data_IF_138826452561
#
_entry.id   IF_138826452561
#
_cell.length_a   1.000
_cell.length_b   1.000
_cell.length_c   1.000
_cell.angle_alpha   90.00
_cell.angle_beta   90.00
_cell.angle_gamma   90.00
#
_symmetry.space_group_name_H-M   'P 1'
#
loop_
_entity.id
_entity.type
_entity.pdbx_description
1 polymer ?
#
# COMPACT_ATOMS: atom_id res chain seq x y z
N UNK A 1 -68.02 -56.20 18.01
CA UNK A 1 -68.38 -55.79 16.42
C UNK A 1 -68.07 -53.99 16.68
N UNK A 2 -68.77 -53.57 17.40
CA UNK A 2 -68.48 -52.09 17.53
C UNK A 2 -67.48 -51.62 18.32
N UNK A 3 -66.78 -51.94 19.11
CA UNK A 3 -65.36 -52.38 19.81
C UNK A 3 -64.19 -51.78 18.59
N UNK A 4 -64.49 -53.17 17.73
CA UNK A 4 -63.22 -53.04 16.52
C UNK A 4 -62.99 -51.86 16.08
N UNK A 5 -64.46 -51.51 15.10
CA UNK A 5 -64.77 -50.66 14.73
C UNK A 5 -64.39 -48.95 15.33
N UNK A 6 -64.84 -48.68 16.18
CA UNK A 6 -64.18 -47.78 17.00
C UNK A 6 -62.63 -47.72 17.69
N UNK A 7 -61.95 -48.38 17.63
CA UNK A 7 -60.58 -48.54 17.69
C UNK A 7 -60.01 -48.48 15.86
N UNK A 8 -60.65 -49.02 15.32
CA UNK A 8 -60.05 -48.94 13.77
C UNK A 8 -59.81 -47.04 13.18
N UNK A 9 -60.90 -46.70 14.14
CA UNK A 9 -61.05 -45.38 13.45
C UNK A 9 -60.48 -44.08 14.12
N UNK A 10 -60.23 -44.70 15.66
CA UNK A 10 -59.46 -44.48 16.29
C UNK A 10 -57.96 -43.99 16.20
N UNK A 11 -57.36 -45.23 15.44
CA UNK A 11 -56.14 -45.54 14.81
C UNK A 11 -56.22 -44.83 13.33
N UNK A 12 -57.50 -44.39 12.87
CA UNK A 12 -56.74 -43.68 11.88
C UNK A 12 -56.75 -42.40 12.21
N UNK A 13 -57.44 -41.88 13.00
CA UNK A 13 -57.81 -40.24 13.53
C UNK A 13 -55.86 -40.19 14.63
N UNK A 14 -55.16 -41.03 14.91
CA UNK A 14 -53.85 -41.05 15.40
C UNK A 14 -53.04 -40.68 14.26
N UNK A 15 -52.74 -41.34 13.15
CA UNK A 15 -52.52 -41.12 11.79
C UNK A 15 -52.32 -39.84 11.20
N UNK A 16 -53.76 -39.35 11.16
CA UNK A 16 -54.08 -37.94 10.91
C UNK A 16 -53.53 -36.83 11.92
N UNK A 17 -53.37 -36.79 12.92
CA UNK A 17 -52.96 -35.88 13.42
C UNK A 17 -51.24 -36.11 13.88
N UNK A 18 -50.81 -37.55 13.92
CA UNK A 18 -49.79 -37.82 13.96
C UNK A 18 -48.85 -36.75 12.74
N UNK A 19 -49.81 -37.21 10.98
CA UNK A 19 -49.10 -36.51 9.77
C UNK A 19 -49.43 -35.13 9.89
N UNK A 20 -49.98 -34.46 10.76
CA UNK A 20 -50.32 -33.06 10.77
C UNK A 20 -49.48 -32.93 11.48
N UNK A 21 -49.13 -32.85 12.46
CA UNK A 21 -48.16 -32.44 13.88
C UNK A 21 -46.82 -32.61 12.87
N UNK A 22 -46.60 -33.35 11.86
CA UNK A 22 -45.40 -33.21 11.26
C UNK A 22 -45.19 -32.18 10.05
N UNK A 23 -46.51 -31.97 9.41
CA UNK A 23 -46.64 -31.00 8.00
C UNK A 23 -46.62 -29.84 8.87
N UNK A 24 -45.08 -29.06 8.61
CA UNK A 24 -44.54 -27.72 8.16
C UNK A 24 -42.74 -28.04 9.22
N UNK A 25 -42.05 -28.99 9.58
CA UNK A 25 -41.06 -29.63 10.04
C UNK A 25 -40.13 -29.31 8.79
N UNK A 26 -38.93 -29.16 8.95
CA UNK A 26 -37.44 -29.71 8.60
C UNK A 26 -37.68 -30.95 7.69
N UNK A 27 -37.69 -31.72 6.37
CA UNK A 27 -37.81 -32.92 6.19
C UNK A 27 -37.05 -34.37 6.56
N UNK A 28 -35.76 -34.01 7.07
CA UNK A 28 -35.52 -34.52 7.97
C UNK A 28 -36.59 -35.11 9.24
N UNK A 29 -37.08 -34.13 9.95
CA UNK A 29 -37.91 -34.52 11.00
C UNK A 29 -39.44 -35.51 10.57
N UNK A 30 -39.32 -35.38 9.57
CA UNK A 30 -40.45 -36.22 8.59
C UNK A 30 -40.37 -37.68 8.63
N UNK A 31 -38.90 -37.95 7.82
CA UNK A 31 -38.08 -39.00 7.82
C UNK A 31 -37.98 -40.00 9.18
N UNK A 32 -37.46 -39.08 10.16
CA UNK A 32 -37.18 -39.47 11.33
C UNK A 32 -39.05 -40.15 12.35
N UNK A 33 -39.65 -38.57 11.60
CA UNK A 33 -41.07 -39.49 12.14
C UNK A 33 -41.36 -40.56 11.79
N UNK A 34 -41.72 -40.76 10.38
CA UNK A 34 -42.01 -41.95 9.81
C UNK A 34 -41.00 -43.23 10.06
N UNK A 35 -39.89 -43.27 10.24
CA UNK A 35 -38.67 -44.05 11.02
C UNK A 35 -39.45 -44.70 12.35
N UNK A 36 -39.78 -43.48 13.27
CA UNK A 36 -39.99 -43.48 14.58
C UNK A 36 -41.54 -44.26 15.16
N UNK A 37 -42.08 -43.72 13.87
CA UNK A 37 -43.28 -44.31 13.93
C UNK A 37 -43.65 -46.00 13.37
N UNK A 38 -42.71 -46.13 12.15
CA UNK A 38 -42.69 -47.71 11.50
C UNK A 38 -41.78 -48.47 12.34
N UNK A 39 -41.00 -48.41 13.11
CA UNK A 39 -40.04 -49.40 13.86
C UNK A 39 -41.22 -49.94 15.44
N UNK A 40 -41.85 -49.09 15.89
CA UNK A 40 -42.70 -49.77 17.00
C UNK A 40 -43.70 -50.17 16.72
N UNK A 41 -44.72 -50.26 15.63
CA UNK A 41 -45.36 -51.05 14.90
C UNK A 41 -45.31 -52.05 14.31
N UNK A 42 -43.90 -51.83 13.67
CA UNK A 42 -42.82 -53.15 12.75
C UNK A 42 -42.72 -53.93 13.62
N UNK A 43 -42.38 -53.96 15.47
CA UNK A 43 -42.50 -54.70 16.62
C UNK A 43 -43.33 -55.37 16.85
N UNK A 44 -44.96 -55.02 16.56
CA UNK A 44 -45.76 -55.34 16.62
C UNK A 44 -46.15 -56.32 15.90
N UNK A 45 -45.90 -56.06 14.48
CA UNK A 45 -45.88 -56.81 13.76
C UNK A 45 -45.49 -58.30 13.02
N UNK A 46 -44.42 -58.91 14.24
CA UNK A 46 -43.99 -59.67 14.17
C UNK A 46 -44.45 -60.92 14.85
N UNK A 47 -45.98 -60.34 15.69
CA UNK A 47 -46.35 -61.39 16.13
C UNK A 47 -47.62 -61.36 15.38
N UNK A 48 -48.38 -62.70 15.73
CA UNK A 48 -49.35 -62.87 14.27
C UNK A 48 -50.61 -62.43 14.07
N UNK A 49 -50.82 -62.03 15.31
CA UNK A 49 -52.82 -61.73 14.73
C UNK A 49 -53.16 -60.34 15.10
N UNK A 50 -52.39 -59.28 14.11
CA UNK A 50 -53.34 -58.32 14.06
C UNK A 50 -52.74 -57.23 13.31
N UNK A 51 -52.85 -57.63 11.89
CA UNK A 51 -52.48 -57.00 10.54
C UNK A 51 -53.57 -56.19 10.11
N UNK A 52 -54.92 -56.09 10.48
CA UNK A 52 -55.75 -55.55 9.34
C UNK A 52 -55.62 -53.78 9.98
N UNK A 53 -55.47 -53.45 11.01
CA UNK A 53 -55.46 -52.02 11.72
C UNK A 53 -54.25 -51.00 10.85
N UNK A 54 -53.26 -52.44 10.75
CA UNK A 54 -52.21 -50.93 9.94
C UNK A 54 -52.60 -50.41 8.60
N UNK A 55 -53.73 -51.03 8.10
CA UNK A 55 -54.22 -50.61 6.46
C UNK A 55 -54.40 -49.11 6.63
N UNK A 56 -55.43 -48.86 7.24
CA UNK A 56 -56.35 -47.58 7.54
C UNK A 56 -55.20 -46.52 8.00
N UNK A 57 -53.89 -47.03 9.15
CA UNK A 57 -52.99 -46.21 9.52
C UNK A 57 -52.32 -45.71 8.51
N UNK A 58 -51.70 -46.42 7.80
CA UNK A 58 -51.17 -46.35 6.30
C UNK A 58 -51.31 -45.32 5.55
N UNK A 59 -52.89 -45.50 4.73
CA UNK A 59 -53.69 -44.93 4.34
C UNK A 59 -54.17 -43.10 4.80
N UNK A 60 -53.96 -43.25 6.17
CA UNK A 60 -54.35 -41.97 6.67
C UNK A 60 -52.93 -41.47 7.02
N UNK A 61 -51.94 -41.82 6.77
CA UNK A 61 -50.74 -41.37 7.21
C UNK A 61 -50.17 -40.71 5.40
N UNK A 62 -50.04 -41.82 4.54
CA UNK A 62 -50.09 -41.19 2.88
C UNK A 62 -50.48 -40.53 2.49
N UNK A 63 -52.35 -40.15 2.86
CA UNK A 63 -53.36 -39.02 2.22
C UNK A 63 -52.72 -37.95 2.16
N UNK A 64 -51.87 -37.62 3.93
CA UNK A 64 -51.86 -36.80 4.38
C UNK A 64 -50.16 -36.15 3.73
N UNK A 65 -49.53 -37.16 3.31
CA UNK A 65 -47.95 -36.70 2.74
C UNK A 65 -48.34 -36.89 1.16
N UNK A 66 -49.32 -37.05 0.71
CA UNK A 66 -48.95 -37.49 -0.90
C UNK A 66 -48.01 -36.70 -1.83
N UNK A 67 -47.42 -35.67 -1.51
CA UNK A 67 -46.74 -34.46 -2.25
C UNK A 67 -45.34 -34.42 -2.31
N UNK A 68 -44.48 -35.21 -1.33
CA UNK A 68 -42.63 -35.29 -1.01
C UNK A 68 -42.18 -34.87 -1.87
N UNK A 69 -42.41 -34.97 -3.33
CA UNK A 69 -41.82 -34.61 -4.69
C UNK A 69 -41.73 -33.23 -4.92
N UNK A 70 -42.81 -32.29 -4.92
CA UNK A 70 -42.79 -30.92 -4.98
C UNK A 70 -41.80 -30.11 -4.31
N UNK A 71 -41.28 -30.12 -3.05
CA UNK A 71 -39.78 -29.71 -2.55
C UNK A 71 -38.63 -30.15 -3.08
N UNK A 72 -38.41 -31.36 -4.09
CA UNK A 72 -37.42 -31.55 -4.47
C UNK A 72 -37.23 -30.93 -5.96
N UNK A 73 -38.74 -31.20 -6.55
CA UNK A 73 -38.27 -30.07 -7.83
C UNK A 73 -38.25 -28.65 -7.71
N UNK A 74 -38.88 -28.01 -6.35
CA UNK A 74 -38.33 -26.83 -6.09
C UNK A 74 -37.09 -26.45 -5.70
N UNK A 75 -36.56 -27.16 -4.93
CA UNK A 75 -35.54 -27.15 -4.79
C UNK A 75 -34.09 -27.39 -6.05
N UNK A 76 -34.79 -27.86 -6.71
CA UNK A 76 -33.83 -28.14 -8.22
C UNK A 76 -33.97 -26.68 -9.39
N UNK A 77 -34.87 -26.34 -9.23
CA UNK A 77 -35.28 -25.07 -9.94
C UNK A 77 -34.31 -24.10 -9.67
N UNK A 78 -34.19 -23.90 -7.82
CA UNK A 78 -33.59 -22.52 -7.39
C UNK A 78 -32.32 -22.54 -7.75
N UNK A 79 -31.60 -23.73 -7.64
CA UNK A 79 -30.11 -24.21 -7.69
C UNK A 79 -29.52 -23.89 -8.74
N UNK A 80 -30.79 -24.32 -10.22
CA UNK A 80 -30.91 -23.71 -11.47
C UNK A 80 -31.06 -22.36 -12.05
N UNK A 81 -32.01 -22.01 -11.09
CA UNK A 81 -32.06 -20.33 -10.87
C UNK A 81 -30.51 -19.55 -10.51
N UNK A 82 -29.95 -20.07 -9.43
CA UNK A 82 -29.15 -19.86 -9.10
C UNK A 82 -27.83 -19.60 -9.45
N UNK A 83 -27.60 -20.89 -10.23
CA UNK A 83 -26.89 -20.57 -11.07
C UNK A 83 -26.32 -20.26 -12.70
N UNK A 84 -27.47 -19.61 -13.20
CA UNK A 84 -28.24 -18.83 -14.29
C UNK A 84 -27.35 -17.41 -14.20
N UNK A 85 -27.87 -17.29 -12.40
CA UNK A 85 -27.61 -15.55 -12.28
C UNK A 85 -26.16 -15.41 -11.77
N UNK A 86 -25.72 -16.39 -11.12
CA UNK A 86 -24.33 -16.51 -11.11
C UNK A 86 -23.17 -16.52 -12.02
N UNK A 87 -24.29 -17.20 -12.87
CA UNK A 87 -22.99 -17.08 -14.84
C UNK A 87 -23.47 -15.24 -15.40
N UNK A 88 -24.60 -15.07 -15.19
CA UNK A 88 -24.84 -13.71 -15.80
C UNK A 88 -24.37 -12.67 -14.95
N UNK A 89 -24.06 -12.43 -14.03
CA UNK A 89 -23.49 -11.64 -12.73
C UNK A 89 -21.83 -11.51 -13.22
N UNK A 90 -21.40 -12.90 -13.31
CA UNK A 90 -19.66 -12.86 -13.89
C UNK A 90 -19.50 -12.41 -15.16
N UNK A 91 -20.29 -13.16 -15.78
CA UNK A 91 -20.18 -12.03 -17.23
C UNK A 91 -20.33 -10.61 -17.16
N UNK A 92 -21.27 -10.03 -16.71
CA UNK A 92 -21.53 -8.86 -16.49
C UNK A 92 -20.23 -7.68 -15.40
N UNK A 93 -19.88 -8.75 -14.58
CA UNK A 93 -18.64 -8.26 -13.59
C UNK A 93 -17.34 -8.40 -14.61
N UNK A 94 -16.98 -9.35 -15.59
CA UNK A 94 -15.87 -9.36 -16.55
C UNK A 94 -16.54 -7.86 -17.63
N UNK A 95 -17.30 -7.87 -18.24
CA UNK A 95 -17.56 -6.47 -18.86
C UNK A 95 -16.98 -5.62 -18.42
N UNK A 96 -17.69 -5.33 -17.13
CA UNK A 96 -17.85 -3.84 -16.33
C UNK A 96 -15.61 -3.70 -16.27
N UNK A 97 -15.40 -5.25 -16.35
CA UNK A 97 -13.62 -5.01 -15.18
C UNK A 97 -12.76 -4.25 -16.90
N UNK A 98 -13.84 -4.41 -17.80
CA UNK A 98 -13.53 -4.57 -19.31
C UNK A 98 -12.97 -2.80 -19.55
N UNK A 99 -14.40 -2.48 -19.15
CA UNK A 99 -14.49 -0.95 -19.81
C UNK A 99 -14.00 0.11 -18.44
N UNK A 100 -13.78 -0.36 -17.12
CA UNK A 100 -12.86 0.46 -16.52
C UNK A 100 -11.21 0.68 -16.45
N UNK A 101 -11.23 -0.75 -17.40
CA UNK A 101 -9.29 -0.83 -17.73
C UNK A 101 -9.36 0.50 -18.88
N UNK A 102 -10.09 0.32 -19.74
CA UNK A 102 -10.66 1.45 -20.78
C UNK A 102 -10.26 2.78 -20.63
N UNK A 103 -11.61 3.05 -19.51
CA UNK A 103 -11.76 4.14 -19.05
C UNK A 103 -10.12 4.88 -18.17
N UNK A 104 -9.46 3.93 -17.29
CA UNK A 104 -8.35 4.55 -16.77
C UNK A 104 -7.34 4.24 -17.96
N UNK A 105 -6.72 3.62 -18.54
CA UNK A 105 -6.26 4.00 -19.39
C UNK A 105 -6.38 5.41 -20.14
N UNK A 106 -7.41 5.72 -20.43
CA UNK A 106 -8.08 6.93 -20.94
C UNK A 106 -7.52 8.17 -20.23
N UNK A 107 -7.43 8.20 -19.21
CA UNK A 107 -7.47 9.37 -18.18
C UNK A 107 -5.90 9.04 -17.65
N UNK A 108 -5.41 8.10 -17.45
CA UNK A 108 -3.80 8.01 -17.34
C UNK A 108 -3.48 8.89 -18.82
N UNK A 109 -4.05 8.80 -20.15
CA UNK A 109 -3.45 9.43 -20.80
C UNK A 109 -3.80 10.82 -20.99
N UNK A 110 -4.75 11.42 -20.37
CA UNK A 110 -5.33 12.53 -20.08
C UNK A 110 -4.23 13.51 -19.64
N UNK A 111 -4.17 12.70 -18.05
CA UNK A 111 -3.22 13.01 -16.87
C UNK A 111 -1.85 13.51 -17.81
N UNK A 112 -1.28 12.57 -18.47
CA UNK A 112 0.18 12.07 -18.57
C UNK A 112 0.31 13.52 -20.15
N UNK A 113 -0.76 13.58 -20.45
CA UNK A 113 -0.81 14.81 -21.42
C UNK A 113 -0.98 16.38 -20.90
N UNK A 114 -1.36 16.38 -19.82
CA UNK A 114 -1.57 17.73 -19.22
C UNK A 114 -0.11 17.38 -18.23
N UNK A 115 -0.22 16.69 -17.40
CA UNK A 115 1.37 16.72 -17.12
C UNK A 115 2.69 17.62 -18.23
N UNK A 116 2.87 16.94 -19.10
CA UNK A 116 3.62 17.58 -20.41
C UNK A 116 3.38 18.84 -20.89
N UNK A 117 1.86 19.30 -20.99
CA UNK A 117 1.99 20.95 -20.82
C UNK A 117 2.31 21.60 -20.04
N UNK A 118 1.92 21.45 -18.46
CA UNK A 118 2.39 21.92 -17.68
C UNK A 118 4.23 22.07 -17.45
N UNK A 119 4.44 20.70 -17.82
CA UNK A 119 6.26 20.54 -17.92
C UNK A 119 6.77 21.90 -18.82
N UNK A 120 5.97 21.73 -19.97
CA UNK A 120 6.34 22.72 -20.94
C UNK A 120 6.08 24.49 -20.50
N UNK A 121 4.93 24.74 -20.19
CA UNK A 121 4.75 25.93 -19.82
C UNK A 121 5.76 26.58 -18.53
N UNK A 122 6.22 25.36 -17.47
CA UNK A 122 6.88 25.62 -16.29
C UNK A 122 8.57 26.10 -17.00
N UNK A 123 8.85 25.12 -17.74
CA UNK A 123 10.00 25.01 -18.88
C UNK A 123 10.12 25.96 -19.12
N UNK A 124 9.07 26.86 -20.19
CA UNK A 124 9.49 28.30 -20.75
C UNK A 124 9.57 29.47 -19.75
N UNK A 125 8.80 29.50 -18.79
CA UNK A 125 8.60 30.44 -17.22
C UNK A 125 10.03 30.34 -16.76
N UNK A 126 10.80 29.10 -16.46
CA UNK A 126 12.05 29.07 -15.87
C UNK A 126 13.45 29.49 -17.22
N UNK A 127 13.09 29.12 -19.05
CA UNK A 127 13.78 29.68 -19.77
C UNK A 127 13.90 31.08 -19.93
N UNK A 128 12.68 32.07 -18.97
CA UNK A 128 12.47 33.47 -19.17
C UNK A 128 12.95 34.12 -17.97
N UNK A 129 12.86 33.76 -17.11
CA UNK A 129 13.24 33.85 -15.77
C UNK A 129 14.68 33.85 -15.59
N UNK A 130 15.21 32.75 -16.28
CA UNK A 130 17.01 32.66 -16.49
C UNK A 130 17.20 33.64 -17.75
N UNK A 131 16.31 33.82 -18.22
CA UNK A 131 17.35 35.16 -19.87
C UNK A 131 16.90 36.57 -18.40
N UNK A 132 16.39 36.62 -17.44
CA UNK A 132 15.97 38.17 -17.27
C UNK A 132 17.16 38.23 -16.15
N UNK A 133 17.39 36.99 -15.32
CA UNK A 133 18.41 36.56 -14.42
C UNK A 133 19.45 37.48 -14.93
N UNK A 134 20.02 36.71 -16.29
CA UNK A 134 21.34 36.94 -16.81
C UNK A 134 20.96 38.27 -17.43
N UNK A 135 20.29 38.93 -17.78
CA UNK A 135 20.24 40.38 -18.23
C UNK A 135 20.85 41.13 -17.07
N UNK A 136 19.95 40.67 -15.96
CA UNK A 136 20.52 41.42 -14.68
C UNK A 136 21.60 41.63 -14.35
N UNK A 137 22.33 40.05 -14.49
CA UNK A 137 23.66 40.02 -14.20
C UNK A 137 24.54 40.76 -14.99
N UNK A 138 24.33 40.63 -16.62
CA UNK A 138 25.08 41.76 -17.31
C UNK A 138 25.38 43.21 -17.34
N UNK A 139 23.82 43.50 -16.98
CA UNK A 139 23.60 45.27 -16.58
C UNK A 139 24.26 45.48 -15.33
N UNK A 140 24.39 44.98 -14.10
CA UNK A 140 25.34 44.65 -12.88
C UNK A 140 26.26 45.21 -13.20
N UNK A 141 27.19 43.93 -13.83
CA UNK A 141 28.47 43.71 -14.63
C UNK A 141 28.82 45.00 -15.27
N UNK A 142 28.50 45.76 -16.41
CA UNK A 142 27.99 46.62 -17.11
C UNK A 142 28.50 47.96 -15.93
N UNK A 143 27.80 48.04 -15.13
CA UNK A 143 27.37 49.16 -14.18
C UNK A 143 28.56 48.98 -13.15
N UNK A 144 29.14 47.85 -12.83
CA UNK A 144 30.51 47.86 -11.90
C UNK A 144 31.58 48.13 -12.59
N UNK A 145 31.59 47.98 -14.04
CA UNK A 145 32.97 47.65 -15.01
C UNK A 145 32.76 49.59 -15.01
N UNK A 146 31.81 50.31 -15.19
CA UNK A 146 31.46 52.09 -15.41
C UNK A 146 32.31 52.72 -13.87
N UNK A 147 31.86 52.16 -13.10
CA UNK A 147 32.14 52.57 -11.78
C UNK A 147 33.42 52.48 -11.04
N UNK A 148 34.19 52.05 -11.67
CA UNK A 148 35.90 51.59 -11.44
C UNK A 148 36.53 52.87 -11.92
N UNK A 149 36.94 53.97 -11.14
CA UNK A 149 38.38 54.64 -11.54
C UNK A 149 39.36 54.11 -11.43
N UNK A 150 40.45 54.19 -12.49
CA UNK A 150 41.48 53.73 -12.63
C UNK A 150 42.20 53.70 -11.76
N UNK A 151 42.13 52.59 -10.71
CA UNK A 151 42.59 52.33 -9.08
C UNK A 151 42.52 50.85 -9.32
N UNK A 152 44.05 50.64 -9.74
CA UNK A 152 44.72 48.86 -9.38
C UNK A 152 44.76 48.74 -8.24
N UNK A 153 43.77 48.63 -7.59
CA UNK A 153 44.19 47.93 -5.63
C UNK A 153 43.54 46.32 -6.12
N UNK A 154 44.95 45.63 -5.98
CA UNK A 154 45.09 44.04 -5.79
C UNK A 154 43.40 43.77 -5.23
N UNK A 155 43.13 42.68 -5.99
CA UNK A 155 42.40 41.53 -5.36
C UNK A 155 42.70 40.20 -5.43
N UNK A 156 43.13 40.14 -4.60
CA UNK A 156 43.63 38.49 -4.05
C UNK A 156 42.81 37.54 -4.53
N UNK A 157 42.75 36.86 -5.38
CA UNK A 157 42.35 35.95 -5.71
C UNK A 157 42.78 34.88 -4.99
N UNK A 158 42.21 34.26 -4.08
CA UNK A 158 42.51 33.00 -3.24
C UNK A 158 43.04 31.76 -3.92
N UNK A 159 43.70 31.58 -5.08
CA UNK A 159 44.21 30.26 -5.44
C UNK A 159 45.18 29.77 -4.77
N UNK A 160 44.28 28.92 -4.13
CA UNK A 160 45.63 27.59 -3.50
C UNK A 160 45.80 26.41 -4.26
N UNK A 161 45.95 27.04 -5.39
CA UNK A 161 46.95 26.03 -6.29
C UNK A 161 48.68 26.49 -6.47
N UNK A 162 48.90 27.68 -5.83
CA UNK A 162 50.44 28.47 -5.49
C UNK A 162 50.89 28.34 -4.18
N UNK A 163 50.36 28.20 -3.17
CA UNK A 163 50.25 28.98 -1.60
C UNK A 163 50.84 27.99 -1.17
N UNK A 164 52.21 27.97 -0.93
CA UNK A 164 52.98 27.14 0.09
C UNK A 164 52.66 26.76 1.72
N UNK A 165 52.48 26.00 1.92
CA UNK A 165 52.36 26.28 3.29
C UNK A 165 53.62 25.98 4.51
N UNK A 166 54.47 26.17 4.01
CA UNK A 166 55.42 26.43 4.55
C UNK A 166 55.94 28.02 4.87
N UNK A 167 55.61 28.48 3.98
CA UNK A 167 55.84 30.14 4.52
C UNK A 167 54.38 30.92 5.03
N UNK A 168 55.18 31.77 6.17
CA UNK A 168 54.71 32.68 7.28
C UNK A 168 53.26 32.28 6.57
N UNK A 169 53.15 33.87 5.94
CA UNK A 169 52.32 34.58 4.85
C UNK A 169 50.93 33.73 3.76
N UNK A 170 51.84 32.67 3.28
CA UNK A 170 50.43 31.74 3.05
C UNK A 170 50.13 30.89 3.88
N UNK A 171 50.08 30.50 5.02
CA UNK A 171 49.93 29.85 5.95
C UNK A 171 49.14 30.30 6.52
N UNK A 172 49.26 31.61 6.87
CA UNK A 172 48.15 32.32 7.40
C UNK A 172 46.87 32.80 6.10
N UNK A 173 47.04 32.89 5.15
CA UNK A 173 46.64 32.69 3.94
C UNK A 173 45.50 31.24 3.88
N UNK A 174 45.81 30.37 4.27
CA UNK A 174 45.97 29.02 3.66
C UNK A 174 44.68 28.42 5.53
N UNK A 175 44.57 29.54 6.37
CA UNK A 175 44.09 29.36 7.65
C UNK A 175 42.77 30.16 7.34
N UNK A 176 42.94 31.31 6.66
CA UNK A 176 41.98 31.94 6.68
C UNK A 176 42.14 33.48 7.52
N UNK A 177 43.11 33.46 7.64
CA UNK A 177 43.59 34.88 8.68
C UNK A 177 44.20 35.73 8.14
N UNK A 178 44.63 37.22 8.69
CA UNK A 178 45.37 38.04 8.36
C UNK A 178 46.92 37.61 9.17
N UNK A 179 47.90 37.80 8.57
CA UNK A 179 49.44 37.93 8.95
C UNK A 179 49.30 38.10 10.56
N UNK A 180 48.90 39.24 10.70
CA UNK A 180 48.63 40.56 12.04
C UNK A 180 47.92 39.82 13.05
N UNK A 181 47.11 39.06 12.62
CA UNK A 181 46.06 38.40 13.98
C UNK A 181 47.24 37.54 14.66
N UNK A 182 46.20 37.02 16.19
CA UNK A 182 46.62 36.97 17.33
C UNK A 182 46.87 35.32 17.55
N UNK A 183 47.49 35.13 18.34
CA UNK A 183 48.06 33.57 18.29
C UNK A 183 46.42 32.70 18.42
N UNK A 184 45.58 33.50 19.84
CA UNK A 184 44.07 32.90 20.06
C UNK A 184 43.19 32.99 18.47
N UNK A 185 43.43 33.90 17.29
CA UNK A 185 42.87 33.88 16.16
C UNK A 185 43.72 32.66 15.21
N UNK A 186 44.17 32.68 15.09
CA UNK A 186 45.01 31.30 14.42
C UNK A 186 44.60 30.28 15.04
N UNK A 187 44.50 30.41 15.95
CA UNK A 187 44.34 28.92 16.54
C UNK A 187 42.43 28.29 16.57
N UNK A 188 41.97 29.42 16.82
CA UNK A 188 40.36 29.20 16.33
C UNK A 188 40.59 28.75 15.08
N UNK A 189 41.00 29.58 13.90
CA UNK A 189 40.60 28.93 12.76
C UNK A 189 41.30 27.43 12.20
N UNK A 190 42.55 27.21 13.04
CA UNK A 190 42.96 25.93 12.83
C UNK A 190 41.93 25.10 13.09
N UNK A 191 40.80 24.87 14.25
CA UNK A 191 39.94 23.97 14.82
C UNK A 191 38.80 24.19 13.77
N UNK A 192 38.56 25.31 13.59
CA UNK A 192 37.51 25.37 12.77
C UNK A 192 37.52 24.61 11.32
N UNK A 193 38.44 24.52 10.38
CA UNK A 193 39.32 24.13 9.76
C UNK A 193 38.98 22.40 9.66
N UNK A 194 40.27 22.23 10.82
CA UNK A 194 39.71 20.94 11.03
C UNK A 194 39.03 20.19 11.45
N UNK A 195 37.66 20.38 12.01
CA UNK A 195 36.68 19.87 12.19
C UNK A 195 35.72 20.41 10.73
N UNK A 196 35.85 20.76 10.26
CA UNK A 196 35.32 20.96 8.75
C UNK A 196 35.90 19.61 7.58
N UNK A 197 36.89 19.52 7.50
CA UNK A 197 37.87 18.69 6.59
C UNK A 197 38.15 17.07 7.16
N UNK A 198 37.93 17.01 8.65
CA UNK A 198 38.15 15.72 9.71
C UNK A 198 38.12 14.25 8.58
N UNK A 199 38.71 13.62 8.02
CA UNK A 199 38.44 12.49 7.89
C UNK A 199 37.17 11.40 8.38
N UNK A 200 37.01 11.40 9.60
CA UNK A 200 35.97 10.86 10.37
C UNK A 200 34.84 10.92 9.88
N UNK A 201 34.48 12.37 9.82
CA UNK A 201 32.88 12.98 8.84
C UNK A 201 33.08 12.55 7.29
N UNK A 202 33.91 12.15 6.65
CA UNK A 202 33.98 11.94 5.54
C UNK A 202 33.69 10.76 5.00
N UNK A 203 33.56 9.87 6.26
CA UNK A 203 33.75 7.91 5.87
C UNK A 203 32.07 7.47 4.96
N UNK A 204 31.64 8.39 4.86
CA UNK A 204 30.05 8.38 3.86
C UNK A 204 30.48 8.77 2.57
N UNK A 205 31.67 9.80 2.01
CA UNK A 205 31.64 10.01 1.28
C UNK A 205 32.96 9.31 0.36
N UNK A 206 32.60 8.46 -0.87
CA UNK A 206 33.64 7.80 -1.75
C UNK A 206 34.82 8.91 -2.96
N UNK A 207 36.13 7.77 -2.71
CA UNK A 207 36.75 8.27 -3.90
C UNK A 207 37.42 10.13 -3.63
N UNK A 208 37.17 10.67 -4.50
CA UNK A 208 37.51 11.77 -4.97
C UNK A 208 37.84 12.92 -4.06
N UNK A 209 36.49 12.99 -3.79
CA UNK A 209 36.28 14.10 -2.17
C UNK A 209 36.98 13.78 -0.90
N UNK A 210 37.31 12.48 -0.78
CA UNK A 210 37.77 11.90 0.15
C UNK A 210 39.31 11.95 0.50
N UNK A 211 39.86 12.03 -1.21
CA UNK A 211 41.70 12.12 -1.31
C UNK A 211 41.82 14.16 -0.80
N UNK A 212 40.92 14.81 -1.98
CA UNK A 212 41.00 16.03 -1.70
C UNK A 212 40.85 16.76 -0.18
N UNK A 213 40.14 15.99 0.58
CA UNK A 213 39.43 16.67 1.94
C UNK A 213 40.88 15.54 2.73
N UNK A 214 41.61 14.99 2.35
CA UNK A 214 42.84 14.55 3.60
C UNK A 214 43.97 15.62 2.86
N UNK A 215 44.27 16.08 1.54
CA UNK A 215 45.39 16.80 1.09
C UNK A 215 45.25 18.33 1.63
N UNK A 216 43.89 18.67 2.09
CA UNK A 216 43.38 19.93 2.52
C UNK A 216 43.79 19.91 4.27
N UNK A 217 43.29 18.75 4.60
CA UNK A 217 43.61 18.53 6.09
C UNK A 217 45.23 18.72 6.46
N UNK A 218 46.23 18.03 5.56
CA UNK A 218 47.65 18.45 5.65
C UNK A 218 48.00 19.78 5.08
N UNK A 219 47.10 20.48 4.03
CA UNK A 219 47.48 21.61 4.10
C UNK A 219 47.33 22.34 5.17
N UNK A 220 46.33 22.72 5.91
CA UNK A 220 45.79 22.97 6.90
C UNK A 220 46.59 22.71 8.72
N UNK A 221 47.27 21.50 8.49
CA UNK A 221 48.11 21.06 9.67
C UNK A 221 49.40 21.45 9.64
N UNK A 222 50.18 21.81 8.09
CA UNK A 222 51.48 22.32 8.10
C UNK A 222 51.25 24.29 8.22
N UNK A 223 50.48 24.38 7.64
CA UNK A 223 50.32 25.82 7.51
C UNK A 223 50.48 26.08 9.21
N UNK A 224 49.63 25.24 10.06
CA UNK A 224 49.54 25.93 12.01
C UNK A 224 50.95 25.59 12.19
N UNK A 225 51.61 24.70 11.68
CA UNK A 225 52.84 24.37 12.32
C UNK A 225 54.04 25.50 12.04
N UNK A 226 53.30 25.61 10.70
CA UNK A 226 54.63 26.77 10.31
C UNK A 226 54.66 27.95 10.78
N UNK A 227 52.96 28.54 11.36
CA UNK A 227 52.42 29.71 12.17
C UNK A 227 53.50 29.51 13.45
N UNK A 228 53.11 28.43 14.35
CA UNK A 228 53.83 28.35 15.41
C UNK A 228 54.76 28.10 15.56
N UNK A 229 55.59 27.83 14.46
CA UNK A 229 57.22 28.11 14.11
C UNK A 229 57.69 29.10 14.38
N UNK A 230 56.64 29.94 13.39
CA UNK A 230 57.61 31.65 13.43
C UNK A 230 57.11 32.33 15.13
N UNK A 231 55.55 32.32 15.49
CA UNK A 231 55.34 32.93 16.79
C UNK A 231 55.98 32.45 17.93
N UNK A 232 56.77 31.31 18.17
CA UNK A 232 57.58 30.64 19.29
C UNK A 232 59.02 31.38 19.53
#
# INVERSE_FOLDING_TARGET
>A
MTTVLFFTVFVAIMGFIFGKCCKGGNPFFIFIGLAVSLVPVGSTLVTEEQNWYFIPYVLGFLYVYTNPFYWLSDAFSEVKLSYQLAKAKSEQSHAQYQDDIKQTEQDIKAQAEELRRQKAQAEEEIKRASEELRRKQEAFQRQQSQQQPNNSSSQSHFDSAGLDPRKFEDACSILGVHAGSSLAEFKKAYRHLINLFHPDKLDKIDGVLKQQAKENTKLIIIAWETIQKKLK
#
